data_IF_811442963020
#
_entry.id   IF_811442963020
#
_cell.length_a   1.000
_cell.length_b   1.000
_cell.length_c   1.000
_cell.angle_alpha   90.00
_cell.angle_beta   90.00
_cell.angle_gamma   90.00
#
_symmetry.space_group_name_H-M   'P 1'
#
loop_
_entity.id
_entity.type
_entity.pdbx_description
1 polymer ?
#
# COMPACT_ATOMS: atom_id res chain seq x y z
N UNK A 1 13.58 -8.45 -18.47
CA UNK A 1 14.03 -8.18 -17.32
C UNK A 1 13.98 -6.83 -17.01
N UNK A 2 12.98 -6.54 -15.84
CA UNK A 2 12.10 -5.42 -15.30
C UNK A 2 12.98 -5.03 -13.90
N UNK A 3 13.47 -3.22 -14.11
CA UNK A 3 14.15 -2.96 -12.93
C UNK A 3 13.43 -2.89 -11.38
N UNK A 4 14.19 -3.23 -10.23
CA UNK A 4 13.33 -3.20 -9.16
C UNK A 4 13.29 -2.41 -8.05
N UNK A 5 12.35 -1.35 -7.64
CA UNK A 5 12.52 -0.84 -6.61
C UNK A 5 11.98 -1.22 -5.34
N UNK A 6 12.90 -1.22 -4.40
CA UNK A 6 12.71 -2.04 -3.17
C UNK A 6 12.06 -0.37 -2.24
N UNK A 7 10.69 -1.15 -1.52
CA UNK A 7 10.19 -0.30 -1.21
C UNK A 7 10.28 -0.52 0.58
N UNK A 8 10.13 0.20 1.86
CA UNK A 8 10.25 0.28 3.19
C UNK A 8 8.68 -0.09 3.84
N UNK A 9 7.96 0.58 3.15
CA UNK A 9 6.54 1.29 3.79
C UNK A 9 5.27 1.28 3.22
N UNK A 10 5.92 1.74 1.89
CA UNK A 10 4.91 1.96 0.91
C UNK A 10 4.59 0.92 0.19
N UNK A 11 3.28 0.32 -0.05
CA UNK A 11 2.81 -0.94 -0.94
C UNK A 11 1.89 -0.34 -1.86
N UNK A 12 1.93 -0.16 -3.30
CA UNK A 12 1.13 -0.15 -4.25
C UNK A 12 -0.02 -1.32 -4.64
N UNK A 13 -1.31 -0.96 -4.86
CA UNK A 13 -2.24 -1.30 -5.62
C UNK A 13 -2.26 -1.20 -7.32
N UNK A 14 -2.81 -2.38 -7.97
CA UNK A 14 -3.09 -2.16 -9.34
C UNK A 14 -4.03 -1.18 -9.66
N UNK A 15 -4.20 -0.59 -10.55
CA UNK A 15 -5.11 0.46 -11.33
C UNK A 15 -4.95 1.77 -9.95
N UNK A 16 -4.02 1.98 -9.23
CA UNK A 16 -4.15 2.79 -8.05
C UNK A 16 -2.54 3.72 -8.59
N UNK A 17 -2.74 5.24 -8.40
CA UNK A 17 -1.60 6.06 -8.58
C UNK A 17 -0.82 6.20 -6.77
N UNK A 18 0.41 6.00 -7.00
CA UNK A 18 0.90 6.43 -5.85
C UNK A 18 2.32 7.51 -5.79
N UNK A 19 2.80 7.80 -4.78
CA UNK A 19 4.31 8.96 -5.11
C UNK A 19 5.17 8.10 -4.15
N UNK A 20 6.33 7.86 -4.36
CA UNK A 20 7.16 7.41 -3.69
C UNK A 20 8.65 8.42 -3.19
N UNK A 21 9.10 8.74 -2.05
CA UNK A 21 10.31 9.37 -2.41
C UNK A 21 11.41 8.11 -2.48
N UNK A 22 12.62 8.58 -3.49
CA UNK A 22 13.82 7.76 -3.72
C UNK A 22 15.00 8.25 -3.03
N UNK A 23 15.62 7.93 -2.44
CA UNK A 23 17.14 8.56 -2.06
C UNK A 23 17.64 7.14 -1.73
N UNK A 24 17.70 6.22 -1.46
CA UNK A 24 18.84 5.19 -1.49
C UNK A 24 19.53 5.03 -3.50
N UNK A 25 20.63 5.27 -3.53
CA UNK A 25 21.37 5.06 -4.86
C UNK A 25 20.89 4.31 -5.50
N UNK A 26 20.84 2.77 -5.06
CA UNK A 26 20.34 1.42 -5.68
C UNK A 26 19.11 1.86 -5.83
N UNK A 27 18.11 3.01 -5.67
CA UNK A 27 16.39 2.78 -5.37
C UNK A 27 16.68 3.97 -6.42
N UNK A 28 17.14 4.83 -6.49
CA UNK A 28 17.57 5.91 -7.71
C UNK A 28 17.97 5.03 -9.01
N UNK A 29 18.82 4.76 -8.68
CA UNK A 29 19.57 3.75 -10.12
C UNK A 29 18.49 3.07 -10.83
N UNK A 30 17.65 2.35 -10.36
CA UNK A 30 16.38 0.88 -10.56
C UNK A 30 15.70 2.23 -11.39
N UNK A 31 15.04 3.25 -10.78
CA UNK A 31 14.17 4.27 -11.12
C UNK A 31 14.30 4.84 -12.53
N UNK A 32 15.83 5.26 -13.07
CA UNK A 32 16.32 5.98 -13.74
C UNK A 32 16.36 5.11 -15.00
N UNK A 33 16.66 3.91 -14.25
CA UNK A 33 16.58 2.57 -15.64
C UNK A 33 15.88 1.98 -16.22
N UNK A 34 14.66 2.46 -15.60
CA UNK A 34 13.47 1.80 -15.70
C UNK A 34 13.05 3.00 -16.40
N UNK A 35 13.05 4.06 -16.06
CA UNK A 35 12.55 5.49 -17.17
C UNK A 35 13.14 5.27 -18.87
N UNK A 36 14.64 5.36 -18.61
CA UNK A 36 15.68 4.79 -19.80
C UNK A 36 14.92 3.91 -21.17
N UNK A 37 14.36 2.42 -19.96
CA UNK A 37 14.09 1.57 -20.51
C UNK A 37 12.47 1.89 -21.28
N UNK A 38 11.67 1.04 -20.26
CA UNK A 38 10.22 0.80 -20.86
C UNK A 38 9.40 1.64 -19.90
N UNK A 39 10.34 2.59 -18.73
CA UNK A 39 8.78 3.26 -17.85
C UNK A 39 8.28 1.64 -17.28
N UNK A 40 8.60 0.63 -17.45
CA UNK A 40 8.09 -0.38 -16.01
C UNK A 40 8.95 -0.76 -14.95
N UNK A 41 8.63 -0.60 -13.86
CA UNK A 41 9.36 -0.55 -12.45
C UNK A 41 8.27 -2.17 -11.80
N UNK A 42 9.21 -3.02 -11.27
CA UNK A 42 8.78 -3.49 -10.43
C UNK A 42 8.81 -3.15 -8.53
N UNK A 43 7.71 -3.33 -8.13
CA UNK A 43 7.80 -2.92 -6.59
C UNK A 43 7.73 -4.52 -5.83
N UNK A 44 8.17 -3.88 -4.68
CA UNK A 44 8.59 -5.45 -3.48
C UNK A 44 8.82 -4.25 -2.56
N UNK A 45 8.48 -5.11 -1.55
CA UNK A 45 8.41 -4.62 0.09
C UNK A 45 9.64 -5.00 0.46
N UNK A 46 10.35 -4.43 1.35
CA UNK A 46 11.17 -5.05 2.10
C UNK A 46 10.73 -5.70 3.16
N UNK A 47 11.14 -6.99 3.79
CA UNK A 47 10.82 -7.88 4.73
C UNK A 47 10.83 -6.89 6.28
N UNK A 48 12.46 -6.14 6.61
CA UNK A 48 13.19 -5.64 7.65
C UNK A 48 12.82 -4.42 6.87
N UNK A 49 12.43 -3.54 7.30
CA UNK A 49 12.04 -2.14 6.88
C UNK A 49 13.07 -1.25 7.25
N UNK A 50 14.09 -1.37 8.64
CA UNK A 50 15.12 -0.81 9.44
C UNK A 50 16.57 -1.29 8.43
N UNK A 51 16.63 -2.20 7.79
CA UNK A 51 17.94 -2.82 7.47
C UNK A 51 17.75 -1.72 6.06
N UNK A 52 19.10 -1.10 5.58
CA UNK A 52 19.69 -0.27 4.90
C UNK A 52 20.11 -0.96 3.71
N UNK A 53 21.42 -2.38 3.67
CA UNK A 53 22.00 -2.67 2.82
C UNK A 53 21.31 -4.00 2.44
N UNK A 54 20.45 -4.33 1.22
CA UNK A 54 19.24 -5.04 0.70
C UNK A 54 20.57 -5.85 0.36
N UNK A 55 20.41 -7.15 0.76
CA UNK A 55 20.43 -8.27 0.31
C UNK A 55 18.61 -9.10 -0.36
N UNK A 56 18.82 -8.93 -1.86
CA UNK A 56 17.57 -8.83 -2.74
C UNK A 56 17.04 -10.21 -2.48
N UNK A 57 17.71 -11.39 -2.57
CA UNK A 57 16.93 -12.70 -2.24
C UNK A 57 15.99 -12.98 -1.08
N UNK A 58 16.70 -12.44 0.22
CA UNK A 58 16.19 -12.75 1.39
C UNK A 58 15.53 -11.62 2.22
N UNK A 59 15.83 -10.32 1.67
CA UNK A 59 15.01 -9.34 2.20
C UNK A 59 13.74 -8.23 1.16
N UNK A 60 13.60 -9.32 0.07
CA UNK A 60 12.26 -8.93 -0.47
C UNK A 60 11.24 -9.79 -0.50
N UNK A 61 10.19 -9.69 -0.26
CA UNK A 61 9.22 -10.48 -0.79
C UNK A 61 8.96 -10.93 -2.12
N UNK A 62 8.68 -11.89 -2.35
CA UNK A 62 7.88 -12.63 -3.65
C UNK A 62 7.33 -12.14 -3.85
N UNK A 63 6.20 -11.28 -3.94
CA UNK A 63 4.96 -11.02 -4.61
C UNK A 63 5.03 -9.48 -4.51
N UNK A 64 4.58 -8.77 -5.49
CA UNK A 64 5.02 -7.41 -5.99
C UNK A 64 3.83 -6.92 -6.60
N UNK A 65 4.21 -5.61 -7.20
CA UNK A 65 3.37 -4.90 -8.57
C UNK A 65 4.18 -4.42 -9.41
N UNK A 66 3.69 -4.70 -10.75
CA UNK A 66 4.32 -4.18 -11.60
C UNK A 66 4.00 -3.03 -11.80
N UNK A 67 4.56 -1.95 -11.75
CA UNK A 67 3.78 -0.48 -12.02
C UNK A 67 4.65 0.14 -13.13
N UNK A 68 3.88 1.14 -13.46
CA UNK A 68 4.73 2.04 -14.69
C UNK A 68 5.09 3.38 -14.28
N UNK A 69 6.05 4.30 -14.22
CA UNK A 69 6.41 5.53 -14.42
C UNK A 69 5.51 6.37 -14.78
N UNK A 70 4.84 7.38 -13.99
CA UNK A 70 4.08 8.22 -14.96
C UNK A 70 4.79 9.94 -14.70
N UNK A 71 5.45 9.91 -13.56
CA UNK A 71 6.79 11.04 -13.94
C UNK A 71 7.51 11.10 -12.90
N UNK A 72 8.52 11.48 -13.17
CA UNK A 72 9.63 11.78 -12.06
C UNK A 72 10.37 12.90 -12.15
N UNK A 73 10.53 13.57 -10.79
CA UNK A 73 10.91 15.10 -10.32
C UNK A 73 12.03 14.91 -9.43
N UNK A 74 12.83 15.34 -9.25
CA UNK A 74 14.28 15.60 -9.26
C UNK A 74 14.08 16.69 -8.13
N UNK A 75 14.28 16.19 -6.38
CA UNK A 75 14.17 17.03 -5.44
C UNK A 75 15.81 17.01 -4.88
N UNK A 76 15.81 17.97 -3.98
CA UNK A 76 16.88 18.57 -3.31
C UNK A 76 18.10 17.25 -2.78
N UNK A 77 19.26 17.15 -2.76
CA UNK A 77 20.28 16.12 -2.16
C UNK A 77 19.94 14.66 -2.52
N UNK A 78 19.61 14.48 -4.31
CA UNK A 78 20.20 13.44 -5.11
C UNK A 78 18.40 13.14 -4.35
N UNK A 79 17.02 13.79 -4.14
CA UNK A 79 16.06 12.66 -3.92
C UNK A 79 15.22 12.92 -5.25
N UNK A 80 14.62 11.86 -5.56
CA UNK A 80 13.80 12.19 -6.28
C UNK A 80 12.34 11.42 -5.68
N UNK A 81 11.21 12.31 -6.13
CA UNK A 81 9.57 12.25 -5.91
C UNK A 81 9.42 11.46 -7.04
N UNK A 82 8.64 10.31 -7.33
CA UNK A 82 7.93 9.22 -8.44
C UNK A 82 6.57 8.96 -7.93
N UNK A 83 6.30 9.29 -9.39
CA UNK A 83 4.37 8.79 -9.57
C UNK A 83 4.69 7.91 -10.29
N UNK A 84 4.05 6.74 -9.38
CA UNK A 84 3.68 5.88 -9.83
C UNK A 84 2.36 5.21 -10.47
N UNK A 85 2.28 4.28 -11.42
CA UNK A 85 1.05 3.72 -11.71
C UNK A 85 0.74 2.15 -11.86
N UNK A 86 0.05 1.58 -10.50
CA UNK A 86 0.65 -0.08 -10.02
C UNK A 86 -0.41 -0.62 -11.36
N UNK A 87 -0.04 -1.37 -11.96
CA UNK A 87 -0.52 -2.08 -13.26
C UNK A 87 -1.15 -3.51 -13.15
N UNK A 88 -0.07 -4.37 -12.36
CA UNK A 88 -0.78 -5.82 -12.23
C UNK A 88 0.18 -6.42 -10.74
N UNK A 89 -0.51 -6.90 -10.27
CA UNK A 89 0.09 -8.25 -9.10
C UNK A 89 0.88 -9.40 -9.96
N UNK A 90 2.11 -8.98 -9.41
CA UNK A 90 3.13 -10.19 -9.85
C UNK A 90 3.60 -10.88 -8.94
N UNK A 91 4.33 -12.51 -9.23
CA UNK A 91 5.16 -13.06 -8.43
C UNK A 91 7.03 -13.10 -9.14
N UNK A 92 7.54 -12.64 -8.17
CA UNK A 92 8.68 -12.88 -8.60
C UNK A 92 9.53 -14.26 -9.07
N UNK A 93 9.69 -15.05 -10.16
CA UNK A 93 10.49 -16.09 -10.51
C UNK A 93 12.05 -15.91 -10.19
N UNK A 94 12.98 -15.09 -10.60
CA UNK A 94 14.13 -14.86 -10.04
C UNK A 94 14.19 -13.15 -10.13
N UNK A 95 15.75 -13.17 -9.11
CA UNK A 95 16.31 -11.39 -8.90
C UNK A 95 17.41 -11.72 -9.53
N UNK A 96 18.62 -10.50 -10.29
CA UNK A 96 19.57 -11.09 -10.70
C UNK A 96 20.15 -9.21 -10.52
N UNK A 97 21.23 -8.95 -9.94
CA UNK A 97 21.95 -8.03 -9.71
C UNK A 97 23.04 -7.29 -10.79
N UNK A 98 22.35 -6.32 -11.19
CA UNK A 98 23.70 -5.37 -11.98
C UNK A 98 24.29 -5.10 -11.77
N UNK A 99 25.72 -5.38 -10.98
CA UNK A 99 26.75 -4.69 -10.58
C UNK A 99 27.27 -3.32 -11.30
N UNK A 100 27.67 -3.42 -12.17
CA UNK A 100 28.37 -1.86 -12.82
C UNK A 100 27.07 -1.05 -13.20
N UNK A 101 25.81 -1.15 -13.11
CA UNK A 101 24.49 -0.81 -12.87
C UNK A 101 24.23 -0.05 -11.70
N UNK A 102 24.43 -1.12 -10.98
CA UNK A 102 24.08 -1.07 -9.11
C UNK A 102 22.34 -1.14 -9.43
N UNK A 103 21.58 -2.07 -9.89
CA UNK A 103 20.20 -2.44 -10.18
C UNK A 103 20.18 -3.77 -9.73
N UNK A 104 19.03 -3.70 -9.44
CA UNK A 104 18.67 -5.15 -8.91
C UNK A 104 17.02 -5.29 -10.60
N UNK A 105 17.06 -6.67 -11.09
CA UNK A 105 16.36 -6.96 -12.34
C UNK A 105 15.40 -7.77 -11.71
N UNK A 106 14.64 -7.93 -11.85
CA UNK A 106 13.34 -9.22 -11.81
C UNK A 106 12.67 -9.72 -13.00
N UNK A 107 12.74 -11.11 -12.98
CA UNK A 107 12.00 -11.84 -14.01
C UNK A 107 10.61 -12.40 -13.15
N UNK A 108 9.41 -11.94 -14.00
CA UNK A 108 8.08 -11.50 -13.21
C UNK A 108 7.06 -12.67 -13.69
N UNK A 109 6.32 -13.42 -13.07
CA UNK A 109 4.76 -13.67 -13.58
C UNK A 109 3.79 -12.77 -12.94
N UNK A 110 2.95 -12.63 -14.17
CA UNK A 110 1.67 -11.82 -14.17
C UNK A 110 0.79 -12.81 -12.97
N UNK A 111 0.32 -12.72 -11.75
CA UNK A 111 -0.69 -13.25 -11.25
C UNK A 111 -2.35 -13.21 -11.60
N UNK A 112 -2.84 -14.07 -11.79
CA UNK A 112 -4.64 -13.95 -12.48
C UNK A 112 -5.05 -14.01 -11.08
N UNK A 113 -5.96 -13.10 -10.75
CA UNK A 113 -7.20 -12.92 -9.93
C UNK A 113 -8.09 -14.22 -10.65
N UNK A 114 -8.81 -14.99 -9.38
CA UNK A 114 -9.74 -15.66 -9.75
C UNK A 114 -11.15 -14.65 -9.21
N UNK A 115 -11.65 -14.74 -10.03
CA UNK A 115 -12.72 -13.20 -10.25
C UNK A 115 -13.97 -13.65 -9.53
N UNK A 116 -14.44 -15.11 -9.43
CA UNK A 116 -15.75 -15.52 -9.41
C UNK A 116 -16.08 -15.39 -7.79
N UNK A 117 -17.30 -15.01 -7.73
CA UNK A 117 -17.38 -14.39 -6.67
C UNK A 117 -19.22 -15.24 -6.39
N UNK A 118 -19.28 -15.46 -5.24
CA UNK A 118 -20.78 -16.37 -4.98
C UNK A 118 -21.89 -14.68 -5.38
N UNK A 119 -23.00 -15.04 -5.43
CA UNK A 119 -24.18 -14.63 -5.91
C UNK A 119 -24.49 -14.44 -4.49
N UNK A 120 -24.02 -13.16 -3.48
CA UNK A 120 -24.10 -12.72 -2.42
C UNK A 120 -23.84 -11.37 -2.36
N UNK A 121 -24.89 -10.49 -1.43
CA UNK A 121 -24.71 -9.08 -1.40
C UNK A 121 -23.39 -8.96 -0.95
N UNK A 122 -22.92 -9.46 0.17
CA UNK A 122 -21.78 -9.42 1.07
C UNK A 122 -20.65 -9.26 -0.05
N UNK A 123 -20.56 -9.95 -1.31
CA UNK A 123 -19.53 -9.68 -2.49
C UNK A 123 -19.48 -8.42 -3.13
N UNK A 124 -20.96 -7.95 -3.75
CA UNK A 124 -20.89 -6.73 -4.04
C UNK A 124 -20.42 -5.26 -4.07
N UNK A 125 -20.18 -5.07 -5.26
CA UNK A 125 -19.67 -3.74 -4.94
C UNK A 125 -20.21 -2.63 -4.23
N UNK A 126 -21.16 -2.47 -4.22
CA UNK A 126 -22.28 -1.89 -3.08
C UNK A 126 -21.90 -2.06 -1.61
N UNK A 127 -21.66 -3.12 -1.46
CA UNK A 127 -20.96 -3.80 0.20
C UNK A 127 -20.08 -3.22 0.39
N UNK A 128 -18.98 -3.37 -0.67
CA UNK A 128 -17.85 -3.30 0.10
C UNK A 128 -17.51 -1.42 -0.01
N UNK A 129 -18.19 -0.62 -0.84
CA UNK A 129 -18.44 1.14 -0.73
C UNK A 129 -18.87 1.31 0.59
N UNK A 130 -20.54 0.23 0.98
CA UNK A 130 -21.03 1.28 1.98
C UNK A 130 -19.93 0.77 3.02
N UNK A 131 -19.34 -0.62 2.86
CA UNK A 131 -18.42 -0.90 4.11
C UNK A 131 -17.46 -0.14 4.73
N UNK A 132 -16.44 0.46 3.44
CA UNK A 132 -15.97 1.25 3.20
C UNK A 132 -16.09 2.70 3.66
N UNK A 133 -17.28 3.31 3.09
CA UNK A 133 -17.50 4.82 3.81
C UNK A 133 -17.98 4.58 5.57
N UNK A 134 -18.43 4.06 5.55
CA UNK A 134 -19.22 3.75 7.55
C UNK A 134 -17.09 3.43 8.06
N UNK A 135 -16.39 2.94 7.46
CA UNK A 135 -15.22 2.80 8.26
C UNK A 135 -14.43 4.42 8.16
N UNK A 136 -14.97 5.04 7.36
CA UNK A 136 -13.87 6.40 6.88
C UNK A 136 -15.10 7.40 7.79
N UNK A 137 -16.01 7.51 7.56
CA UNK A 137 -17.19 8.31 8.58
C UNK A 137 -16.24 7.90 10.08
N UNK A 138 -15.82 6.95 10.89
CA UNK A 138 -15.57 6.74 12.17
C UNK A 138 -13.95 7.61 12.07
N UNK A 139 -12.98 7.79 10.80
CA UNK A 139 -11.59 8.31 11.17
C UNK A 139 -11.70 9.33 10.88
N UNK A 140 -12.41 9.74 9.55
CA UNK A 140 -12.01 10.91 9.03
C UNK A 140 -13.49 11.23 7.85
N UNK A 141 -14.18 11.95 8.28
CA UNK A 141 -15.80 12.73 7.93
C UNK A 141 -15.33 12.77 6.53
N UNK A 142 -14.57 14.25 6.42
CA UNK A 142 -14.36 14.76 5.47
C UNK A 142 -14.01 13.72 4.03
N UNK A 143 -12.75 12.66 4.43
CA UNK A 143 -12.23 12.01 3.65
C UNK A 143 -12.96 11.01 3.48
N UNK A 144 -13.89 10.91 3.97
CA UNK A 144 -15.10 9.85 3.46
C UNK A 144 -16.30 10.39 2.30
N UNK A 145 -16.61 11.82 2.59
CA UNK A 145 -17.25 12.39 1.59
C UNK A 145 -16.43 12.52 0.11
N UNK A 146 -15.01 12.66 0.31
CA UNK A 146 -14.07 13.01 -0.66
C UNK A 146 -14.11 11.81 -1.62
N UNK A 147 -14.12 10.84 -0.90
CA UNK A 147 -13.36 9.19 -1.64
C UNK A 147 -14.42 8.31 -2.54
N UNK A 148 -14.58 9.30 -3.90
CA UNK A 148 -15.53 8.19 -4.90
C UNK A 148 -14.71 7.53 -5.80
N UNK A 149 -15.44 6.39 -6.57
CA UNK A 149 -14.41 5.79 -7.51
C UNK A 149 -15.65 5.26 -8.04
N UNK A 150 -15.23 5.55 -9.66
CA UNK A 150 -16.24 5.29 -10.80
C UNK A 150 -15.54 4.45 -11.63
N UNK A 151 -16.10 3.13 -11.11
CA UNK A 151 -15.62 1.58 -11.64
C UNK A 151 -17.14 0.85 -11.03
N UNK A 152 -17.07 -0.33 -11.73
CA UNK A 152 -17.94 -1.42 -11.74
C UNK A 152 -17.15 -2.24 -11.62
N UNK A 153 -15.76 -2.46 -11.70
CA UNK A 153 -15.09 -3.67 -11.68
C UNK A 153 -14.68 -3.66 -9.79
N UNK A 154 -15.22 -4.86 -8.88
CA UNK A 154 -15.42 -4.92 -8.08
C UNK A 154 -13.64 -4.90 -7.24
N UNK A 155 -12.53 -5.45 -8.18
CA UNK A 155 -11.22 -5.54 -8.38
C UNK A 155 -10.57 -4.00 -7.90
N UNK A 156 -11.00 -3.32 -8.85
CA UNK A 156 -10.51 -2.23 -8.67
C UNK A 156 -11.17 -1.22 -7.28
N UNK A 157 -12.42 -1.51 -6.96
CA UNK A 157 -12.70 -0.51 -6.13
C UNK A 157 -11.99 -0.98 -4.72
N UNK A 158 -12.28 -2.29 -5.04
CA UNK A 158 -11.30 -3.09 -3.62
C UNK A 158 -10.02 -2.61 -3.39
N UNK A 159 -9.23 -2.34 -4.51
CA UNK A 159 -7.72 -1.94 -4.51
C UNK A 159 -7.70 -0.52 -4.13
N UNK A 160 -8.55 -0.05 -4.70
CA UNK A 160 -8.65 1.58 -4.61
C UNK A 160 -8.70 1.56 -2.97
N UNK A 161 -9.80 1.34 -2.61
CA UNK A 161 -9.63 1.28 -1.16
C UNK A 161 -8.91 0.57 -0.09
N UNK A 162 -8.23 -0.46 -0.16
CA UNK A 162 -7.17 -0.71 0.48
C UNK A 162 -6.00 0.33 0.53
N UNK A 163 -5.80 0.78 -0.75
CA UNK A 163 -4.38 1.46 -0.96
C UNK A 163 -4.46 2.88 -0.04
N UNK A 164 -5.68 3.25 0.59
CA UNK A 164 -5.98 4.23 0.84
C UNK A 164 -6.07 4.76 2.52
N UNK A 165 -6.58 3.58 2.59
CA UNK A 165 -6.58 2.78 4.27
C UNK A 165 -5.79 2.37 4.78
N UNK A 166 -5.54 2.76 6.59
CA UNK A 166 -4.51 2.75 7.12
C UNK A 166 -4.00 2.00 7.95
N UNK A 167 -3.92 1.07 7.05
CA UNK A 167 -3.61 -0.62 7.33
C UNK A 167 -2.05 -0.41 7.15
N UNK A 168 -1.28 -1.26 8.25
CA UNK A 168 -0.09 -1.53 7.73
C UNK A 168 0.58 -2.12 6.68
N UNK A 169 1.48 -2.15 6.17
CA UNK A 169 2.33 -2.90 5.38
C UNK A 169 2.28 -4.35 4.64
N UNK A 170 2.25 -4.87 5.97
CA UNK A 170 2.25 -6.29 6.44
C UNK A 170 1.00 -6.92 5.61
N UNK A 171 -0.12 -6.00 6.12
CA UNK A 171 -1.21 -6.52 5.64
C UNK A 171 -1.80 -6.23 4.82
N UNK A 172 -1.49 -4.98 4.13
CA UNK A 172 -1.27 -4.67 2.20
C UNK A 172 -0.96 -5.87 1.59
N UNK A 173 0.59 -5.63 2.08
CA UNK A 173 1.49 -7.47 1.51
C UNK A 173 0.54 -8.61 1.13
N UNK A 174 0.02 -8.98 2.77
CA UNK A 174 -1.03 -10.17 2.66
C UNK A 174 -2.01 -9.99 1.79
N UNK A 175 -2.18 -8.75 1.50
CA UNK A 175 -3.32 -8.89 0.61
C UNK A 175 -3.45 -8.58 -0.64
N UNK A 176 -2.06 -8.86 -1.64
CA UNK A 176 -1.40 -8.67 -2.30
C UNK A 176 -1.06 -10.00 -2.94
N UNK A 177 -0.82 -10.75 -2.12
CA UNK A 177 -0.32 -12.20 -1.85
C UNK A 177 -1.92 -13.30 -2.33
N UNK A 178 -2.49 -12.82 -1.98
CA UNK A 178 -4.12 -13.42 -2.24
C UNK A 178 -4.61 -13.26 -3.92
N UNK A 179 -4.74 -14.64 -4.24
CA UNK A 179 -5.10 -14.77 -5.59
C UNK A 179 -6.80 -14.46 -5.90
N UNK A 180 -7.25 -14.80 -4.88
CA UNK A 180 -8.67 -14.72 -5.18
C UNK A 180 -9.17 -14.02 -4.09
N UNK A 181 -10.40 -13.43 -5.46
CA UNK A 181 -10.97 -12.20 -5.40
C UNK A 181 -12.16 -11.85 -3.90
N UNK A 182 -12.61 -13.28 -3.70
CA UNK A 182 -13.31 -13.28 -2.78
C UNK A 182 -12.46 -13.31 -1.14
N UNK A 183 -11.61 -14.16 -1.16
CA UNK A 183 -10.82 -14.08 -0.20
C UNK A 183 -10.31 -12.89 0.47
N UNK A 184 -10.05 -12.04 -0.89
CA UNK A 184 -9.54 -10.40 -0.61
C UNK A 184 -10.29 -9.75 0.05
N UNK A 185 -11.93 -9.96 -0.53
CA UNK A 185 -12.95 -9.09 -0.15
C UNK A 185 -13.27 -9.21 1.47
N UNK A 186 -13.07 -10.73 1.36
CA UNK A 186 -13.18 -11.50 3.51
C UNK A 186 -12.40 -10.43 4.02
N UNK A 187 -11.32 -10.61 3.79
CA UNK A 187 -9.40 -9.87 4.13
C UNK A 187 -10.31 -8.47 4.45
N UNK A 188 -10.47 -7.57 3.45
CA UNK A 188 -10.21 -6.62 3.28
C UNK A 188 -11.53 -5.97 5.06
N UNK A 189 -12.64 -6.98 4.60
CA UNK A 189 -14.14 -6.59 6.14
C UNK A 189 -13.35 -7.07 7.48
N UNK A 190 -12.27 -8.01 7.43
CA UNK A 190 -11.61 -8.45 8.87
C UNK A 190 -10.95 -7.11 9.34
N UNK A 191 -10.34 -6.45 8.24
CA UNK A 191 -9.04 -5.50 8.86
C UNK A 191 -9.84 -4.35 9.32
N UNK A 192 -11.02 -4.32 8.14
CA UNK A 192 -12.11 -3.04 8.90
C UNK A 192 -12.53 -3.09 10.30
N UNK A 193 -12.89 -4.16 10.93
CA UNK A 193 -13.53 -4.81 11.72
C UNK A 193 -12.23 -4.60 13.27
N UNK A 194 -11.13 -5.10 12.49
CA UNK A 194 -10.25 -5.38 13.82
C UNK A 194 -9.79 -3.72 13.88
N UNK A 195 -10.03 -2.68 13.03
CA UNK A 195 -8.93 -1.44 13.17
C UNK A 195 -10.38 -0.62 14.00
N UNK A 196 -11.72 -0.74 13.76
CA UNK A 196 -12.17 0.14 14.09
C UNK A 196 -12.82 -0.57 15.89
N UNK A 197 -12.20 -2.00 16.12
CA UNK A 197 -11.97 -2.47 17.64
C UNK A 197 -10.95 -1.61 18.45
N UNK A 198 -9.86 -1.31 17.72
CA UNK A 198 -8.59 -0.49 17.82
C UNK A 198 -9.19 1.01 18.79
N UNK A 199 -9.25 1.09 17.44
CA UNK A 199 -10.82 2.84 17.36
C UNK A 199 -11.40 3.25 18.68
N UNK A 200 -11.98 1.90 18.77
CA UNK A 200 -13.23 2.17 19.54
C UNK A 200 -12.49 1.52 21.80
N UNK A 201 -10.99 0.98 21.56
CA UNK A 201 -10.16 1.06 22.47
C UNK A 201 -9.95 2.44 22.99
N UNK A 202 -8.71 2.76 21.91
CA UNK A 202 -8.29 3.69 22.00
C UNK A 202 -8.95 5.52 22.71
N UNK A 203 -10.16 5.33 21.64
CA UNK A 203 -11.47 6.23 22.64
C UNK A 203 -11.69 5.95 23.79
N UNK A 204 -12.36 4.63 24.41
CA UNK A 204 -12.21 4.32 25.65
C UNK A 204 -11.29 4.72 26.69
N UNK A 205 -9.75 5.07 26.35
CA UNK A 205 -8.79 5.01 26.85
C UNK A 205 -8.53 6.75 27.32
N UNK A 206 -8.88 7.12 26.04
CA UNK A 206 -8.53 8.45 26.30
C UNK A 206 -9.83 9.31 27.04
N UNK A 207 -10.84 8.69 27.05
CA UNK A 207 -11.99 9.50 27.83
C UNK A 207 -11.71 9.00 29.30
N UNK A 208 -11.32 7.53 29.69
CA UNK A 208 -10.59 7.50 31.07
C UNK A 208 -9.41 8.41 31.60
N UNK A 209 -8.41 8.59 30.94
CA UNK A 209 -7.75 9.35 31.53
C UNK A 209 -8.20 10.94 31.39
N UNK A 210 -8.91 11.55 30.47
CA UNK A 210 -9.16 12.77 30.84
C UNK A 210 -10.34 12.77 32.24
N UNK A 211 -11.01 11.82 32.02
CA UNK A 211 -11.94 11.72 33.39
C UNK A 211 -11.03 11.79 34.47
N UNK A 212 -9.80 11.40 34.79
CA UNK A 212 -8.92 11.14 35.60
C UNK A 212 -7.75 12.34 35.95
N UNK A 213 -7.73 13.07 35.03
CA UNK A 213 -6.83 14.21 35.07
C UNK A 213 -7.55 15.59 35.98
N UNK A 214 -6.78 16.03 36.59
CA UNK A 214 -7.11 17.34 36.97
C UNK A 214 -7.25 18.60 35.79
N UNK A 215 -8.14 19.75 36.27
CA UNK A 215 -7.91 20.87 35.47
C UNK A 215 -7.02 21.66 34.85
N UNK A 216 -5.75 20.94 35.59
CA UNK A 216 -4.52 22.41 35.14
C UNK A 216 -3.53 20.87 34.08
N UNK A 217 -3.55 19.96 34.52
CA UNK A 217 -3.27 18.59 33.51
C UNK A 217 -4.22 18.71 32.08
N UNK A 218 -5.39 18.66 32.15
CA UNK A 218 -6.29 19.05 31.13
C UNK A 218 -5.68 19.61 30.52
N UNK A 219 -5.94 21.51 30.82
CA UNK A 219 -5.02 22.28 29.78
C UNK A 219 -3.76 22.04 29.13
N UNK A 220 -2.51 21.03 29.82
CA UNK A 220 -1.64 20.88 29.13
C UNK A 220 -1.59 19.60 28.18
N UNK A 221 -2.34 18.89 28.53
CA UNK A 221 -2.92 17.55 27.40
C UNK A 221 -3.14 18.33 26.13
N UNK A 222 -3.91 19.04 26.34
CA UNK A 222 -4.85 19.77 25.05
C UNK A 222 -3.93 21.06 24.47
N UNK A 223 -2.85 21.28 24.90
CA UNK A 223 -1.93 22.39 24.17
C UNK A 223 -1.26 21.48 23.28
N UNK A 224 -0.54 20.10 23.60
CA UNK A 224 0.43 19.62 23.02
C UNK A 224 -0.02 18.45 22.02
N UNK A 225 -1.57 18.32 21.94
CA UNK A 225 -2.26 17.86 20.51
C UNK A 225 -2.18 18.95 19.54
#
# INVERSE_FOLDING_TARGET
MIPVLPLKEIVSMPSVRSSVYVGRKISVNSLLESDALSGEIVLLLQKDQKKENINVLEDLVQYGILAKIVSITKIENKTYKATLEGVQRIKVKDIYYEKEKNVYYAKVSKMRTKKALPDDEFFSKESIVKKAKEYLQNIDAELSNKLEIDSDDVEKVLDFYIQRFPFSSKEKQKFIEMADLKTRITYFYELIDKDKGKIKIDREIETKVQANMSEAQKAYYLREK
#
